data_IF_345725800854
#
_entry.id   IF_345725800854
#
_cell.length_a   1.000
_cell.length_b   1.000
_cell.length_c   1.000
_cell.angle_alpha   90.00
_cell.angle_beta   90.00
_cell.angle_gamma   90.00
#
_symmetry.space_group_name_H-M   'P 1'
#
loop_
_entity.id
_entity.type
_entity.pdbx_description
1 polymer ?
#
# COMPACT_ATOMS: atom_id res chain seq x y z
N UNK A 1 6.03 -15.58 -17.39
CA UNK A 1 5.69 -15.32 -15.81
C UNK A 1 6.42 -15.83 -14.73
N UNK A 2 7.39 -15.10 -13.68
CA UNK A 2 7.78 -15.91 -13.10
C UNK A 2 6.63 -16.33 -12.18
N UNK A 3 6.84 -17.73 -11.88
CA UNK A 3 5.50 -18.70 -11.18
C UNK A 3 5.79 -18.15 -9.30
N UNK A 4 6.61 -16.96 -8.78
CA UNK A 4 6.34 -16.35 -7.89
C UNK A 4 5.00 -15.22 -7.92
N UNK A 5 4.93 -14.89 -8.75
CA UNK A 5 3.77 -14.14 -8.49
C UNK A 5 2.60 -14.53 -8.77
N UNK A 6 2.10 -15.63 -9.36
CA UNK A 6 0.98 -16.37 -9.27
C UNK A 6 0.93 -17.40 -7.86
N UNK A 7 1.28 -17.56 -7.12
CA UNK A 7 1.75 -17.72 -5.92
C UNK A 7 1.33 -16.88 -4.90
N UNK A 8 1.98 -15.60 -5.22
CA UNK A 8 1.57 -14.71 -4.20
C UNK A 8 -0.04 -14.46 -4.14
N UNK A 9 -0.24 -13.96 -5.37
CA UNK A 9 -1.59 -14.01 -5.62
C UNK A 9 -2.71 -14.61 -5.29
N UNK A 10 -2.52 -15.83 -4.77
CA UNK A 10 -3.51 -16.68 -4.39
C UNK A 10 -3.14 -16.77 -3.45
N UNK A 11 -2.44 -16.28 -2.70
CA UNK A 11 -1.84 -16.44 -1.37
C UNK A 11 -2.53 -15.04 -0.29
N UNK A 12 -2.57 -14.13 -1.16
CA UNK A 12 -3.03 -12.77 -0.85
C UNK A 12 -4.54 -12.74 -1.48
N UNK A 13 -5.56 -13.48 -2.00
CA UNK A 13 -6.36 -13.34 -2.36
C UNK A 13 -7.13 -14.64 -1.13
N UNK A 14 -6.67 -15.49 -0.45
CA UNK A 14 -7.20 -16.33 0.68
C UNK A 14 -6.78 -15.25 2.03
N UNK A 15 -5.73 -14.55 1.88
CA UNK A 15 -5.55 -14.20 3.10
C UNK A 15 -6.69 -12.49 3.60
N UNK A 16 -7.06 -12.13 2.20
CA UNK A 16 -7.62 -10.78 2.23
C UNK A 16 -8.81 -10.83 1.64
N UNK A 17 -9.91 -11.71 2.04
CA UNK A 17 -10.94 -12.58 1.71
C UNK A 17 -12.10 -11.48 2.34
N UNK A 18 -13.15 -11.74 1.80
CA UNK A 18 -14.35 -11.10 2.12
C UNK A 18 -14.55 -10.79 3.49
N UNK A 19 -14.59 -11.97 4.16
CA UNK A 19 -15.16 -11.38 5.62
C UNK A 19 -13.88 -10.75 6.33
N UNK A 20 -12.96 -10.42 5.86
CA UNK A 20 -11.88 -9.46 5.89
C UNK A 20 -12.12 -7.91 5.90
N UNK A 21 -12.36 -8.27 4.39
CA UNK A 21 -12.92 -6.53 4.06
C UNK A 21 -13.74 -6.17 4.53
N UNK A 22 -14.96 -7.16 4.43
CA UNK A 22 -16.22 -6.43 5.66
C UNK A 22 -15.65 -5.86 6.99
N UNK A 23 -14.96 -6.60 7.47
CA UNK A 23 -14.53 -6.31 9.16
C UNK A 23 -13.29 -5.21 9.31
N UNK A 24 -12.86 -4.87 8.22
CA UNK A 24 -12.13 -4.00 7.71
C UNK A 24 -12.70 -2.72 7.48
N UNK A 25 -13.64 -2.55 6.58
CA UNK A 25 -14.60 -1.37 5.94
C UNK A 25 -15.15 -1.47 7.16
N UNK A 26 -16.05 -1.66 8.10
CA UNK A 26 -17.04 -1.60 9.09
C UNK A 26 -16.16 -0.98 10.42
N UNK A 27 -14.71 -1.42 10.81
CA UNK A 27 -13.40 -0.75 11.25
C UNK A 27 -13.42 0.86 10.93
N UNK A 28 -13.06 0.75 9.45
CA UNK A 28 -13.01 2.11 8.89
C UNK A 28 -14.40 3.49 8.77
N UNK A 29 -15.82 2.97 8.74
CA UNK A 29 -16.77 3.38 9.00
C UNK A 29 -16.78 3.54 10.31
N UNK A 30 -16.29 3.05 10.92
CA UNK A 30 -16.60 3.40 12.72
C UNK A 30 -15.77 4.39 13.56
N UNK A 31 -14.32 4.25 12.89
CA UNK A 31 -12.74 4.09 13.69
C UNK A 31 -12.01 5.16 12.90
N UNK A 32 -12.64 5.28 11.30
CA UNK A 32 -11.75 6.01 10.53
C UNK A 32 -10.41 5.46 10.12
N UNK A 33 -9.63 5.77 9.46
CA UNK A 33 -8.33 5.18 8.90
C UNK A 33 -7.33 4.73 10.10
N UNK A 34 -6.51 3.69 9.94
CA UNK A 34 -5.79 3.26 10.49
C UNK A 34 -4.27 4.17 11.19
N UNK A 35 -3.18 3.51 11.75
CA UNK A 35 -2.50 4.61 12.01
C UNK A 35 -1.45 4.63 11.45
N UNK A 36 -1.11 3.88 10.51
CA UNK A 36 -0.41 4.24 9.19
C UNK A 36 -1.12 5.02 8.12
N UNK A 37 -1.99 4.40 7.67
CA UNK A 37 -2.99 5.28 7.20
C UNK A 37 -3.17 7.16 7.48
N UNK A 38 -3.21 7.24 8.79
CA UNK A 38 -3.34 8.58 9.13
C UNK A 38 -2.05 9.19 8.81
N UNK A 39 -0.87 8.73 9.65
CA UNK A 39 0.69 9.29 9.57
C UNK A 39 1.00 9.74 7.87
N UNK A 40 0.35 8.47 6.67
CA UNK A 40 0.41 8.57 5.74
C UNK A 40 -0.52 10.29 4.71
N UNK A 41 -1.49 9.98 5.52
CA UNK A 41 -2.21 11.32 4.98
C UNK A 41 -1.66 12.73 5.29
N UNK A 42 -1.36 12.57 6.36
CA UNK A 42 -0.79 14.16 7.34
C UNK A 42 0.96 14.21 6.63
N UNK A 43 1.90 13.19 6.38
CA UNK A 43 2.88 13.40 6.05
C UNK A 43 2.53 13.74 4.40
N UNK A 44 2.23 13.33 3.47
CA UNK A 44 1.73 13.48 2.39
C UNK A 44 0.89 15.20 1.84
N UNK A 45 0.31 15.56 3.13
CA UNK A 45 -0.33 17.09 2.73
C UNK A 45 1.22 17.63 3.31
N UNK A 46 1.65 17.67 4.55
CA UNK A 46 2.94 18.08 4.88
C UNK A 46 3.90 18.25 3.99
N UNK A 47 3.99 17.30 3.07
CA UNK A 47 4.68 17.44 1.34
C UNK A 47 4.37 18.36 0.19
N UNK A 48 2.99 19.13 0.85
CA UNK A 48 2.37 19.77 -0.61
C UNK A 48 2.20 18.51 -1.61
N UNK A 49 1.97 17.33 -1.76
CA UNK A 49 1.95 16.18 -2.28
C UNK A 49 0.21 16.04 -2.93
N UNK A 50 -0.36 17.09 -2.32
CA UNK A 50 -2.11 16.55 -2.29
C UNK A 50 -2.44 16.82 -4.32
N UNK A 51 -1.68 17.58 -4.27
CA UNK A 51 -2.52 18.31 -6.09
C UNK A 51 -2.24 17.00 -7.18
N UNK A 52 -3.25 16.51 -7.90
CA UNK A 52 -3.01 15.47 -8.92
C UNK A 52 -3.79 14.48 -8.92
N UNK A 53 -2.95 13.29 -9.20
CA UNK A 53 -3.70 11.97 -9.48
C UNK A 53 -2.94 11.23 -9.08
N UNK A 54 -3.40 10.10 -8.20
CA UNK A 54 -3.23 8.82 -7.17
C UNK A 54 -2.86 7.38 -7.90
N UNK A 55 -2.36 6.79 -7.62
CA UNK A 55 -2.13 5.47 -7.64
C UNK A 55 -2.03 4.93 -6.32
N UNK A 56 -2.26 4.16 -5.59
CA UNK A 56 -2.73 3.43 -4.66
C UNK A 56 -2.18 1.95 -4.85
N UNK A 57 -1.52 1.74 -4.28
CA UNK A 57 -0.75 -0.01 -4.93
C UNK A 57 -1.42 -0.92 -3.27
N UNK A 58 -2.52 -1.74 -3.22
CA UNK A 58 -2.67 -2.57 -2.30
C UNK A 58 -3.70 -1.53 -1.30
N UNK A 59 -4.55 -1.08 -2.00
CA UNK A 59 -5.23 -0.04 -1.58
C UNK A 59 -6.52 -0.76 -0.35
N UNK A 60 -6.90 -1.82 -0.27
CA UNK A 60 -7.46 -2.50 0.59
C UNK A 60 -8.68 -1.69 0.19
N UNK A 61 -9.53 -1.15 1.74
CA UNK A 61 -11.11 -0.92 1.45
C UNK A 61 -11.23 0.68 1.18
N UNK A 62 -9.54 0.96 0.43
CA UNK A 62 -9.92 2.74 0.10
C UNK A 62 -9.90 3.98 1.54
N UNK A 63 -9.21 3.05 2.36
CA UNK A 63 -9.19 4.28 3.94
C UNK A 63 -8.02 5.18 3.53
N UNK A 64 -7.37 5.11 2.35
CA UNK A 64 -6.14 5.96 2.11
C UNK A 64 -6.63 6.52 1.24
N UNK A 65 -6.79 5.93 0.11
CA UNK A 65 -7.52 6.91 -1.11
C UNK A 65 -8.67 7.64 -0.84
N UNK A 66 -9.68 7.08 -0.19
CA UNK A 66 -10.61 8.15 -0.05
C UNK A 66 -10.29 9.33 0.93
N UNK A 67 -9.47 9.39 1.91
CA UNK A 67 -8.95 10.47 2.56
C UNK A 67 -7.72 11.31 2.06
N UNK A 68 -7.45 10.95 0.64
CA UNK A 68 -6.56 11.56 -0.15
C UNK A 68 -7.90 12.75 -1.19
N UNK A 69 -8.83 11.69 -1.74
CA UNK A 69 -9.59 12.48 -1.95
C UNK A 69 -10.35 14.15 -1.56
N UNK A 70 -10.43 13.46 -0.47
CA UNK A 70 -11.21 14.80 0.78
C UNK A 70 -9.88 15.73 0.79
N UNK A 71 -8.68 15.62 0.76
CA UNK A 71 -7.73 16.33 0.68
C UNK A 71 -7.41 17.14 -0.14
N UNK A 72 -7.60 17.07 -1.67
CA UNK A 72 -7.39 17.82 -2.86
C UNK A 72 -6.80 16.79 -4.02
N UNK A 73 -6.53 15.49 -3.80
CA UNK A 73 -6.51 14.30 -4.93
C UNK A 73 -7.50 14.47 -5.79
N UNK A 74 -7.23 14.65 -7.08
CA UNK A 74 -8.51 15.13 -8.06
C UNK A 74 -9.18 13.52 -8.37
N UNK A 75 -7.91 12.27 -8.94
CA UNK A 75 -8.67 11.18 -9.37
C UNK A 75 -7.59 9.64 -8.66
N UNK A 76 -8.20 9.14 -8.78
CA UNK A 76 -7.16 7.77 -8.05
C UNK A 76 -7.27 6.11 -8.90
N UNK A 77 -6.17 5.98 -9.23
CA UNK A 77 -6.48 4.51 -9.85
C UNK A 77 -6.00 3.45 -8.38
N UNK A 78 -7.16 2.81 -8.14
CA UNK A 78 -6.65 1.62 -6.52
C UNK A 78 -6.40 0.18 -7.21
N UNK A 79 -5.52 -0.29 -7.22
CA UNK A 79 -5.13 -1.57 -7.06
C UNK A 79 -5.16 -2.24 -6.11
N UNK A 80 -5.49 -3.70 -5.92
CA UNK A 80 -5.57 -4.78 -4.85
C UNK A 80 -5.11 -5.73 -5.51
N UNK A 81 -4.83 -6.76 -5.31
CA UNK A 81 -4.59 -8.14 -5.64
C UNK A 81 -6.06 -9.04 -5.10
N UNK A 82 -7.11 -8.75 -3.89
CA UNK A 82 -8.11 -9.06 -3.70
C UNK A 82 -9.18 -8.47 -3.98
N UNK A 83 -10.33 -8.96 -5.01
CA UNK A 83 -11.60 -8.88 -5.78
C UNK A 83 -12.10 -8.50 -4.55
N UNK A 84 -11.97 -8.93 -3.24
CA UNK A 84 -12.61 -8.57 -2.13
C UNK A 84 -13.02 -7.50 -1.71
N UNK A 85 -11.24 -7.21 -1.29
CA UNK A 85 -11.41 -5.87 -0.92
C UNK A 85 -12.12 -4.85 -1.25
N UNK A 86 -11.55 -4.72 -3.06
CA UNK A 86 -11.77 -4.26 -4.10
C UNK A 86 -13.21 -3.88 -4.26
N UNK A 87 -14.01 -5.08 -4.41
CA UNK A 87 -15.43 -4.77 -3.82
C UNK A 87 -16.10 -4.30 -2.98
N UNK A 88 -15.74 -3.95 -1.87
CA UNK A 88 -15.95 -3.48 -0.36
C UNK A 88 -15.65 -2.06 -0.48
N UNK A 89 -14.48 -1.72 -1.59
CA UNK A 89 -13.57 0.08 -1.61
C UNK A 89 -14.79 0.30 -2.67
N UNK A 90 -15.31 -0.59 -3.70
CA UNK A 90 -16.33 0.16 -4.93
C UNK A 90 -17.61 0.10 -3.76
N UNK A 91 -18.47 -0.23 -3.20
CA UNK A 91 -19.16 -0.16 -2.68
C UNK A 91 -19.05 1.15 -1.13
N UNK A 92 -17.80 1.52 -0.73
CA UNK A 92 -17.54 2.54 -0.13
C UNK A 92 -17.39 4.11 -0.63
N UNK A 93 -16.93 3.58 -2.64
CA UNK A 93 -16.71 4.81 -2.79
C UNK A 93 -18.38 5.41 -3.21
N UNK A 94 -19.35 4.32 -3.57
CA UNK A 94 -20.55 4.94 -3.80
C UNK A 94 -21.01 5.63 -2.62
N UNK A 95 -21.01 4.75 -1.32
CA UNK A 95 -21.60 5.28 -0.04
C UNK A 95 -21.09 7.32 -0.07
N UNK A 96 -19.56 7.20 -0.40
CA UNK A 96 -19.26 8.58 -0.57
C UNK A 96 -19.63 9.46 -1.05
N UNK A 97 -19.87 8.94 -2.36
CA UNK A 97 -20.39 9.49 -3.79
C UNK A 97 -19.00 9.54 -4.38
N UNK A 98 -17.98 9.10 -4.39
CA UNK A 98 -16.90 9.01 -4.82
C UNK A 98 -16.78 8.13 -6.57
N UNK A 99 -17.33 7.36 -6.88
CA UNK A 99 -17.32 6.17 -7.84
C UNK A 99 -17.05 7.21 -9.00
N UNK A 100 -17.38 7.92 -9.44
CA UNK A 100 -16.43 8.63 -10.73
C UNK A 100 -15.18 9.42 -10.41
N UNK A 101 -14.70 9.21 -9.55
CA UNK A 101 -12.84 9.59 -9.07
C UNK A 101 -12.20 8.42 -8.43
N UNK A 102 -12.82 7.18 -9.00
CA UNK A 102 -11.48 6.16 -8.40
C UNK A 102 -11.97 4.88 -9.48
N UNK A 103 -11.23 4.56 -10.22
CA UNK A 103 -10.92 3.43 -10.57
C UNK A 103 -10.09 2.29 -10.00
N UNK A 104 -11.05 1.20 -9.72
CA UNK A 104 -10.48 0.08 -9.43
C UNK A 104 -10.03 -0.79 -10.01
N UNK A 105 -9.23 -1.34 -9.67
CA UNK A 105 -8.26 -2.68 -10.55
C UNK A 105 -8.09 -3.97 -9.76
N UNK A 106 -8.68 -4.76 -10.35
CA UNK A 106 -8.02 -6.31 -9.49
C UNK A 106 -6.99 -6.91 -10.01
N UNK A 107 -5.77 -7.19 -9.22
CA UNK A 107 -4.49 -7.76 -9.73
C UNK A 107 -3.34 -7.54 -9.04
N UNK A 108 -2.39 -8.51 -9.02
CA UNK A 108 -0.93 -7.98 -8.49
C UNK A 108 -0.42 -6.99 -9.11
N UNK A 109 0.12 -5.92 -8.80
CA UNK A 109 0.63 -4.71 -9.21
C UNK A 109 1.64 -4.92 -9.93
N UNK A 110 2.55 -5.89 -9.40
CA UNK A 110 3.37 -6.61 -10.45
C UNK A 110 3.57 -6.68 -11.67
N UNK A 111 2.16 -7.50 -11.87
CA UNK A 111 1.90 -8.25 -13.18
C UNK A 111 1.19 -7.27 -14.05
N UNK A 112 0.87 -6.03 -13.56
CA UNK A 112 0.18 -5.55 -14.89
C UNK A 112 0.24 -4.11 -14.63
N UNK A 113 1.59 -3.94 -13.72
CA UNK A 113 2.23 -2.39 -13.83
C UNK A 113 2.29 -1.60 -15.32
N UNK A 114 2.78 -2.37 -16.33
CA UNK A 114 3.11 -1.90 -17.67
C UNK A 114 1.52 -1.09 -18.18
N UNK A 115 0.89 -1.57 -17.60
CA UNK A 115 -0.67 -1.24 -18.18
C UNK A 115 -0.95 0.02 -17.54
N UNK A 116 -0.41 0.41 -16.49
CA UNK A 116 -0.97 1.37 -15.53
C UNK A 116 -0.61 2.66 -15.66
N UNK A 117 -1.07 4.07 -15.51
CA UNK A 117 -0.67 4.85 -15.91
C UNK A 117 0.43 5.58 -14.37
N UNK A 118 1.16 6.31 -14.85
CA UNK A 118 1.65 7.27 -14.06
C UNK A 118 1.15 8.13 -13.27
N UNK A 119 1.14 8.47 -11.89
CA UNK A 119 0.47 8.96 -11.26
C UNK A 119 1.64 10.37 -10.68
N UNK A 120 1.10 11.58 -9.94
CA UNK A 120 1.87 12.60 -9.04
C UNK A 120 2.09 12.14 -7.94
N UNK A 121 1.29 11.08 -7.22
CA UNK A 121 1.64 10.54 -5.86
C UNK A 121 1.56 9.00 -6.19
N UNK A 122 2.54 7.92 -5.45
CA UNK A 122 2.10 6.66 -5.48
C UNK A 122 2.28 6.23 -3.78
N UNK A 123 1.47 5.61 -3.66
CA UNK A 123 0.62 4.99 -2.19
C UNK A 123 0.87 3.33 -2.01
N UNK A 124 2.07 3.19 -1.50
CA UNK A 124 1.56 1.30 -0.61
C UNK A 124 1.59 1.40 0.79
N UNK A 125 0.38 1.38 1.54
CA UNK A 125 0.54 0.99 2.95
C UNK A 125 -0.01 -0.47 3.21
N UNK A 126 1.42 -0.47 4.17
CA UNK A 126 1.28 -1.63 4.88
C UNK A 126 1.39 -3.14 3.42
N UNK A 127 1.85 -2.80 2.31
CA UNK A 127 2.00 -3.00 0.99
C UNK A 127 3.42 -4.07 0.85
N UNK A 128 4.34 -3.26 1.13
CA UNK A 128 5.67 -3.94 0.96
C UNK A 128 6.41 -5.08 1.34
N UNK A 129 5.75 -5.02 2.78
CA UNK A 129 5.73 -6.64 3.61
C UNK A 129 5.44 -7.87 3.38
N UNK A 130 4.17 -7.77 2.34
CA UNK A 130 3.52 -8.72 1.79
C UNK A 130 3.89 -9.23 0.62
N UNK A 131 5.39 -8.84 -0.27
CA UNK A 131 6.33 -9.29 -1.07
C UNK A 131 7.28 -9.52 -0.66
N UNK A 132 7.23 -11.13 -1.44
CA UNK A 132 9.01 -12.09 -0.74
C UNK A 132 9.87 -11.09 -1.67
N UNK A 133 9.34 -10.68 -2.50
CA UNK A 133 10.37 -10.01 -3.35
C UNK A 133 10.27 -8.68 -3.85
N UNK A 134 10.90 -7.60 -3.01
CA UNK A 134 10.31 -6.56 -2.81
C UNK A 134 10.59 -5.47 -3.89
N UNK A 135 12.05 -5.84 -4.42
CA UNK A 135 12.47 -4.83 -5.51
C UNK A 135 11.52 -4.82 -6.95
N UNK A 136 11.34 -5.63 -7.21
CA UNK A 136 10.59 -5.71 -8.65
C UNK A 136 8.83 -4.66 -8.17
N UNK A 137 8.35 -4.87 -7.03
CA UNK A 137 7.21 -4.01 -6.28
C UNK A 137 8.18 -2.46 -6.23
N UNK A 138 9.01 -2.30 -5.72
CA UNK A 138 8.98 -0.93 -5.43
C UNK A 138 9.85 -0.09 -6.60
N UNK A 139 10.80 -1.10 -7.64
CA UNK A 139 10.72 -0.60 -8.89
C UNK A 139 10.03 0.05 -9.96
N UNK A 140 8.71 -1.04 -9.81
CA UNK A 140 7.86 -0.36 -10.61
C UNK A 140 6.80 0.26 -9.56
N UNK A 141 6.92 0.76 -8.46
CA UNK A 141 6.13 1.74 -7.70
C UNK A 141 7.09 3.22 -8.12
N UNK A 142 8.21 2.95 -8.13
CA UNK A 142 9.15 4.80 -8.60
C UNK A 142 8.95 4.97 -9.72
N UNK A 143 8.56 3.53 -10.81
CA UNK A 143 8.45 4.27 -12.12
C UNK A 143 7.32 5.01 -12.86
N UNK A 144 6.21 4.71 -11.41
CA UNK A 144 4.90 5.29 -11.70
C UNK A 144 4.98 6.41 -10.73
N UNK A 145 5.74 6.86 -10.12
CA UNK A 145 5.56 7.94 -9.50
C UNK A 145 6.24 9.36 -10.19
N UNK A 146 5.61 10.13 -10.03
CA UNK A 146 6.30 11.79 -11.02
C UNK A 146 6.94 12.47 -9.79
N UNK A 147 6.29 12.76 -9.15
CA UNK A 147 6.22 13.27 -7.44
C UNK A 147 6.32 12.69 -6.45
N UNK A 148 5.84 12.02 -5.59
CA UNK A 148 5.54 11.85 -4.85
C UNK A 148 5.74 9.65 -4.56
N UNK A 149 6.19 9.67 -3.33
CA UNK A 149 6.42 8.46 -3.74
C UNK A 149 6.24 8.01 -1.89
N UNK A 150 5.15 7.79 -1.45
CA UNK A 150 4.62 7.53 0.19
C UNK A 150 4.30 5.67 0.87
N UNK A 151 5.26 5.35 1.35
CA UNK A 151 5.21 3.78 1.90
C UNK A 151 4.93 3.44 3.24
N UNK A 152 4.23 2.91 3.54
CA UNK A 152 4.51 2.40 5.36
C UNK A 152 5.04 0.82 4.68
N UNK A 153 5.99 0.51 6.11
CA UNK A 153 6.03 -0.78 6.35
C UNK A 153 7.00 -1.02 7.43
N UNK A 154 6.91 -2.95 8.12
CA UNK A 154 7.36 -2.71 9.57
C UNK A 154 8.86 -2.27 9.57
N UNK A 155 8.70 -1.67 10.51
CA UNK A 155 10.60 -1.20 11.52
C UNK A 155 11.13 -2.38 11.59
N UNK A 156 12.95 -1.98 10.89
CA UNK A 156 13.60 -3.11 10.84
C UNK A 156 13.83 -2.86 12.43
N UNK A 157 13.73 -3.58 13.40
CA UNK A 157 13.68 -3.46 14.89
C UNK A 157 13.83 -4.87 15.52
N UNK A 158 14.50 -5.49 15.70
CA UNK A 158 14.79 -7.31 16.49
C UNK A 158 13.36 -7.81 17.33
N UNK A 159 12.55 -6.46 17.92
CA UNK A 159 11.01 -7.32 18.17
C UNK A 159 9.84 -7.38 17.96
N UNK A 160 9.88 -6.45 16.17
CA UNK A 160 9.24 -6.71 15.21
C UNK A 160 9.63 -7.65 14.43
N UNK A 161 10.81 -8.07 13.89
CA UNK A 161 11.44 -9.24 13.32
C UNK A 161 10.82 -10.43 14.28
N UNK A 162 10.84 -10.08 15.75
CA UNK A 162 10.72 -11.10 16.34
C UNK A 162 8.91 -11.62 15.94
N UNK A 163 8.77 -10.40 16.20
CA UNK A 163 6.50 -10.59 15.85
C UNK A 163 6.54 -11.63 14.69
N UNK A 164 7.15 -10.75 13.88
CA UNK A 164 6.72 -11.04 12.19
C UNK A 164 7.22 -12.84 11.77
N UNK A 165 7.98 -13.04 13.03
CA UNK A 165 8.86 -14.88 13.14
C UNK A 165 7.92 -15.41 12.97
N UNK A 166 6.86 -14.82 14.76
CA UNK A 166 6.18 -15.60 15.49
C UNK A 166 4.84 -15.67 14.44
N UNK A 167 4.42 -14.23 14.20
CA UNK A 167 3.03 -14.40 13.19
C UNK A 167 3.11 -15.54 12.08
N UNK A 168 4.17 -15.48 11.65
CA UNK A 168 4.50 -16.69 10.25
C UNK A 168 4.65 -18.42 10.47
N UNK A 169 5.04 -18.56 11.75
CA UNK A 169 4.97 -19.70 12.18
C UNK A 169 3.70 -19.96 12.54
N UNK A 170 3.11 -19.09 13.32
CA UNK A 170 1.41 -19.29 13.94
C UNK A 170 0.60 -19.97 12.26
N UNK A 171 1.10 -18.77 11.31
CA UNK A 171 -0.04 -19.32 9.62
C UNK A 171 0.50 -20.29 9.43
N UNK A 172 1.90 -20.88 9.62
CA UNK A 172 2.64 -22.40 8.89
C UNK A 172 1.35 -23.35 9.70
N UNK A 173 1.63 -23.46 11.34
CA UNK A 173 0.78 -24.30 11.98
C UNK A 173 -1.03 -24.17 11.27
N UNK A 174 -1.40 -23.06 10.82
CA UNK A 174 -2.85 -23.18 10.59
C UNK A 174 -2.33 -23.31 8.49
N UNK A 175 -1.88 -23.85 8.15
CA UNK A 175 -1.34 -24.20 6.82
C UNK A 175 -1.64 -23.02 5.85
N UNK A 176 -1.58 -21.78 6.05
CA UNK A 176 -2.09 -20.51 5.18
C UNK A 176 -0.63 -20.53 4.78
N UNK A 177 -0.63 -20.30 3.24
CA UNK A 177 0.65 -20.22 2.36
C UNK A 177 0.91 -18.53 2.66
N UNK A 178 0.42 -17.98 2.81
CA UNK A 178 0.61 -15.85 3.04
C UNK A 178 1.78 -15.69 3.99
N UNK A 179 2.83 -14.84 3.93
CA UNK A 179 3.78 -14.84 4.93
C UNK A 179 3.77 -13.22 4.71
N UNK A 180 4.35 -12.16 5.71
CA UNK A 180 4.92 -11.32 6.08
C UNK A 180 6.34 -10.91 6.19
N UNK A 181 6.93 -10.19 6.23
CA UNK A 181 8.24 -9.66 6.07
C UNK A 181 9.07 -8.66 6.50
N UNK A 182 9.98 -8.46 6.99
CA UNK A 182 10.58 -7.13 7.50
C UNK A 182 11.98 -7.19 6.71
N UNK A 183 11.86 -5.93 5.52
CA UNK A 183 12.68 -5.91 4.32
C UNK A 183 14.18 -5.17 4.99
N UNK A 184 14.86 -5.40 4.48
CA UNK A 184 16.28 -4.30 4.85
C UNK A 184 16.08 -2.45 4.11
N UNK A 185 15.76 -2.12 5.17
CA UNK A 185 15.29 -0.36 5.08
C UNK A 185 15.99 0.35 4.39
N UNK A 186 17.49 -0.02 5.02
CA UNK A 186 18.69 0.79 4.25
C UNK A 186 18.99 0.86 2.64
N UNK A 187 18.34 -1.21 2.45
CA UNK A 187 18.49 -1.14 0.50
C UNK A 187 17.28 -0.78 -0.23
N UNK A 188 16.23 -0.41 0.37
CA UNK A 188 14.84 0.15 -0.03
C UNK A 188 15.47 1.66 -0.27
N UNK A 189 15.67 2.02 0.69
CA UNK A 189 16.05 3.95 1.16
C UNK A 189 17.01 4.33 -0.26
N UNK A 190 18.50 3.20 -0.33
CA UNK A 190 18.88 3.48 -1.31
C UNK A 190 18.57 3.47 -2.68
N UNK A 191 17.63 2.45 -2.88
CA UNK A 191 16.66 2.20 -4.06
C UNK A 191 15.61 3.31 -4.68
N UNK A 192 14.89 3.97 -3.64
CA UNK A 192 14.58 5.51 -3.87
C UNK A 192 14.93 6.36 -3.93
N UNK A 193 16.66 6.54 -3.40
CA UNK A 193 17.35 7.55 -3.71
C UNK A 193 17.63 7.71 -4.80
N UNK A 194 18.54 6.48 -5.26
CA UNK A 194 18.92 6.27 -6.62
C UNK A 194 17.99 6.43 -7.72
N UNK A 195 17.12 6.34 -7.30
CA UNK A 195 15.80 7.17 -8.43
C UNK A 195 15.74 8.78 -8.41
N UNK A 196 16.52 9.43 -7.60
CA UNK A 196 15.86 10.62 -7.72
C UNK A 196 14.88 10.89 -6.55
N UNK A 197 14.72 10.48 -5.83
CA UNK A 197 14.00 10.67 -5.10
C UNK A 197 14.33 11.05 -3.33
N UNK A 198 14.27 11.93 -2.54
CA UNK A 198 14.41 12.33 -1.73
C UNK A 198 13.45 12.23 -0.26
N UNK A 199 13.69 11.41 0.69
CA UNK A 199 13.29 11.39 2.03
C UNK A 199 12.72 13.02 2.42
N UNK A 200 11.89 13.26 2.33
CA UNK A 200 10.89 14.42 2.79
C UNK A 200 10.16 14.32 4.40
N UNK A 201 9.60 13.49 4.63
CA UNK A 201 9.67 12.74 6.43
C UNK A 201 9.31 11.61 6.76
N UNK A 202 9.78 10.93 7.76
CA UNK A 202 9.39 9.88 7.97
C UNK A 202 9.22 9.93 9.62
N UNK A 203 8.27 9.28 10.10
CA UNK A 203 7.42 9.14 10.80
C UNK A 203 6.91 7.31 11.95
N UNK A 204 7.33 7.10 12.77
CA UNK A 204 7.27 5.78 13.24
C UNK A 204 6.17 5.89 13.90
N UNK A 205 5.28 4.57 14.29
CA UNK A 205 4.78 3.71 15.48
C UNK A 205 5.85 3.06 16.14
N UNK A 206 5.55 1.98 17.13
CA UNK A 206 6.34 1.15 17.78
C UNK A 206 6.83 0.28 16.63
N UNK A 207 5.40 -0.34 15.63
CA UNK A 207 6.16 -1.48 14.94
C UNK A 207 6.09 -1.21 13.22
N UNK A 208 5.84 0.24 12.90
CA UNK A 208 5.58 0.67 11.77
C UNK A 208 6.59 2.16 10.89
N UNK A 209 7.45 2.22 10.43
CA UNK A 209 7.81 3.15 9.86
C UNK A 209 6.75 3.76 8.53
N UNK A 210 6.17 5.00 8.28
CA UNK A 210 6.37 5.59 7.52
C UNK A 210 7.08 6.45 7.02
N UNK A 211 7.27 6.81 5.47
CA UNK A 211 8.04 7.67 5.01
C UNK A 211 7.05 7.97 3.97
N UNK A 212 7.76 9.31 3.27
CA UNK A 212 7.11 10.38 2.14
C UNK A 212 8.66 11.04 2.06
N UNK A 213 8.51 10.56 0.45
CA UNK A 213 9.72 10.77 -0.50
C UNK A 213 8.95 11.60 -1.68
N UNK A 214 9.86 12.54 -1.89
CA UNK A 214 9.98 13.78 -3.40
C UNK A 214 10.56 13.51 -4.40
N UNK A 215 10.28 13.43 -5.35
CA UNK A 215 11.49 13.74 -6.68
C UNK A 215 11.67 15.04 -6.72
N UNK A 216 12.85 15.32 -6.64
CA UNK A 216 13.63 16.35 -7.10
C UNK A 216 13.67 17.35 -8.70
N UNK A 217 13.63 16.36 -9.35
CA UNK A 217 13.08 16.72 -10.76
C UNK A 217 12.39 17.51 -11.28
#
# INVERSE_FOLDING_TARGET
MPACCSAFERAAEKQFNAKKAAAELRRYRTKGPGPTTRLLQEGIAHAGALNGTLLDIGSGVGSLTFGLLERGVTHAVAVDASSAYNSAAREEAERLGRSGAVKFIDGDFVTIASGLPAATLVTLDRVVCCYPAYGPLLDAAIRHADHCLALSYPRDAWYVRLGVRLENWRRRLRKSSFRTFVHPVARMEKTIRAAGFELSSRRETWMWSVDVYLNRS
#
